data_IF_516219654314
#
_entry.id   IF_516219654314
#
_cell.length_a   1.000
_cell.length_b   1.000
_cell.length_c   1.000
_cell.angle_alpha   90.00
_cell.angle_beta   90.00
_cell.angle_gamma   90.00
#
_symmetry.space_group_name_H-M   'P 1'
#
loop_
_entity.id
_entity.type
_entity.pdbx_description
1 polymer ?
#
# COMPACT_ATOMS: atom_id res chain seq x y z
N UNK A 1 4.72 14.51 2.45
CA UNK A 1 5.71 13.71 1.48
C UNK A 1 5.45 12.32 1.34
N UNK A 2 5.41 11.11 0.54
CA UNK A 2 4.86 10.42 0.67
C UNK A 2 6.74 9.06 0.58
N UNK A 3 6.01 8.06 1.66
CA UNK A 3 7.35 7.28 1.74
C UNK A 3 7.28 5.89 0.96
N UNK A 4 8.22 4.91 0.98
CA UNK A 4 8.20 3.77 -0.01
C UNK A 4 8.81 2.73 0.95
N UNK A 5 8.24 1.58 0.43
CA UNK A 5 9.39 0.80 1.30
C UNK A 5 9.06 -0.61 0.52
N UNK A 6 10.37 -1.44 0.60
CA UNK A 6 10.37 -2.47 0.03
C UNK A 6 9.53 -3.91 0.82
N UNK A 7 8.87 -5.25 0.81
CA UNK A 7 8.84 -5.94 1.21
C UNK A 7 9.70 -7.24 1.19
N UNK A 8 10.52 -7.75 2.49
CA UNK A 8 10.88 -9.00 2.24
C UNK A 8 10.35 -10.59 2.49
N UNK A 9 10.21 -11.06 2.18
CA UNK A 9 9.13 -12.50 1.93
C UNK A 9 10.28 -13.74 1.83
N UNK A 10 10.64 -13.97 2.93
CA UNK A 10 12.21 -15.25 2.66
C UNK A 10 12.97 -14.54 1.66
N UNK A 11 13.67 -15.56 0.65
CA UNK A 11 13.94 -14.94 -0.45
C UNK A 11 13.31 -14.20 -1.54
N UNK A 12 12.36 -13.43 -1.30
CA UNK A 12 11.94 -12.27 -2.27
C UNK A 12 11.69 -11.24 -1.83
N UNK A 13 12.24 -10.09 -2.38
CA UNK A 13 12.22 -8.71 -2.18
C UNK A 13 11.07 -8.35 -3.04
N UNK A 14 9.93 -7.83 -3.00
CA UNK A 14 8.72 -6.91 -3.49
C UNK A 14 9.32 -5.06 -3.26
N UNK A 15 9.84 -4.63 -4.62
CA UNK A 15 9.90 -3.16 -4.28
C UNK A 15 8.88 -2.42 -3.98
N UNK A 16 8.97 -1.61 -3.77
CA UNK A 16 8.17 -0.55 -3.33
C UNK A 16 6.53 -0.61 -3.17
N UNK A 17 6.63 -1.71 -2.66
CA UNK A 17 5.00 -2.55 -2.26
C UNK A 17 4.28 -1.95 -1.57
N UNK A 18 4.88 -1.25 0.01
CA UNK A 18 3.93 -0.28 0.60
C UNK A 18 4.20 1.23 0.73
N UNK A 19 3.65 2.27 0.42
CA UNK A 19 3.45 3.56 0.58
C UNK A 19 3.15 3.82 1.71
N UNK A 20 3.27 5.11 2.17
CA UNK A 20 2.81 5.84 3.16
C UNK A 20 2.82 7.22 3.52
N UNK A 21 2.55 8.03 4.82
CA UNK A 21 2.83 9.79 4.66
C UNK A 21 3.19 9.44 6.04
N UNK A 22 4.44 9.67 6.61
CA UNK A 22 5.14 9.57 7.81
C UNK A 22 5.27 10.92 8.60
N UNK A 23 4.48 11.75 7.53
CA UNK A 23 4.50 13.17 8.00
C UNK A 23 3.22 13.52 6.98
N UNK A 24 1.85 13.54 7.24
CA UNK A 24 1.16 14.56 6.32
C UNK A 24 1.06 15.17 6.71
N UNK A 25 -0.53 16.12 5.32
CA UNK A 25 -0.50 17.51 6.00
C UNK A 25 -1.37 17.61 6.89
N UNK A 26 -1.44 18.96 7.92
CA UNK A 26 -2.22 19.18 8.62
C UNK A 26 -3.48 18.97 8.43
N UNK A 27 -3.94 19.18 7.56
CA UNK A 27 -5.46 18.82 7.27
C UNK A 27 -6.34 17.08 7.36
N UNK A 28 -4.53 16.31 7.13
CA UNK A 28 -5.34 14.82 7.43
C UNK A 28 -4.38 14.32 8.28
N UNK A 29 -3.85 14.38 9.95
CA UNK A 29 -3.06 14.00 10.63
C UNK A 29 -3.53 12.70 11.01
N UNK A 30 -4.67 12.23 10.79
CA UNK A 30 -5.18 10.28 10.80
C UNK A 30 -4.55 9.71 10.36
N UNK A 31 -3.43 9.79 9.12
CA UNK A 31 -3.20 9.15 8.34
C UNK A 31 -1.66 9.13 8.59
N UNK A 32 -1.03 9.89 9.54
CA UNK A 32 0.35 9.59 9.73
C UNK A 32 0.37 8.65 10.24
N UNK A 33 2.08 7.69 9.77
CA UNK A 33 2.62 6.68 10.05
C UNK A 33 1.58 5.27 9.59
N UNK A 34 0.62 5.50 8.94
CA UNK A 34 -0.34 4.51 8.33
C UNK A 34 0.17 3.73 7.15
N UNK A 35 0.69 3.15 7.12
CA UNK A 35 0.88 2.14 5.55
C UNK A 35 0.10 1.63 4.88
N UNK A 36 -0.09 1.84 2.99
CA UNK A 36 -0.76 1.54 2.07
C UNK A 36 -0.44 0.61 1.26
N UNK A 37 -0.95 0.00 0.68
CA UNK A 37 -0.11 -1.52 -0.36
C UNK A 37 -1.27 -1.04 -1.91
N UNK A 38 -0.87 -1.15 -2.67
CA UNK A 38 -1.02 -1.35 -4.20
C UNK A 38 -2.16 -2.68 -4.31
N UNK A 39 -3.94 -2.33 -4.67
CA UNK A 39 -4.89 -3.43 -4.51
C UNK A 39 -4.55 -4.02 -5.62
N UNK A 40 -4.03 -3.36 -7.09
CA UNK A 40 -3.03 -4.70 -8.11
C UNK A 40 -2.47 -5.48 -7.89
N UNK A 41 -1.64 -5.16 -6.77
CA UNK A 41 -0.18 -6.31 -6.07
C UNK A 41 -0.85 -7.32 -5.17
N UNK A 42 -1.76 -7.00 -4.18
CA UNK A 42 -1.93 -7.81 -3.31
C UNK A 42 -3.80 -8.38 -3.47
N UNK A 43 -4.05 -9.72 -2.80
CA UNK A 43 -5.21 -10.12 -2.57
C UNK A 43 -6.29 -9.01 -1.63
N UNK A 44 -7.68 -8.53 -1.97
CA UNK A 44 -7.99 -7.79 -1.08
C UNK A 44 -9.69 -8.58 -0.90
N UNK A 45 -9.76 -8.75 0.64
CA UNK A 45 -10.82 -8.69 0.82
C UNK A 45 -11.72 -8.10 1.47
N UNK A 46 -12.97 -7.61 1.14
CA UNK A 46 -14.26 -7.12 1.75
C UNK A 46 -15.17 -7.80 2.12
N UNK A 47 -15.31 -7.63 3.59
CA UNK A 47 -16.48 -8.59 4.16
C UNK A 47 -16.57 -10.25 3.83
N UNK A 48 -15.07 -10.30 3.75
CA UNK A 48 -14.81 -12.04 3.28
C UNK A 48 -15.48 -11.99 1.37
N UNK A 49 -15.56 -11.09 0.87
CA UNK A 49 -15.55 -11.28 -0.29
C UNK A 49 -14.15 -11.36 -1.44
N UNK A 50 -13.09 -11.54 -1.90
CA UNK A 50 -12.09 -11.05 -2.39
C UNK A 50 -12.64 -10.35 -4.15
N UNK A 51 -11.68 -9.25 -3.93
CA UNK A 51 -11.80 -8.33 -4.83
C UNK A 51 -10.92 -8.45 -6.15
N UNK A 52 -11.71 -7.92 -7.07
CA UNK A 52 -11.18 -8.26 -8.49
C UNK A 52 -9.77 -6.91 -8.38
N UNK A 53 -8.68 -7.35 -9.00
CA UNK A 53 -7.47 -6.51 -9.39
C UNK A 53 -7.95 -5.47 -10.05
N UNK A 54 -7.50 -4.01 -9.65
CA UNK A 54 -7.94 -3.24 -11.06
C UNK A 54 -6.70 -3.39 -12.00
N UNK A 55 -6.85 -2.78 -12.72
CA UNK A 55 -5.60 -2.46 -14.06
C UNK A 55 -5.84 -0.94 -14.08
N UNK A 56 -4.55 -0.58 -13.37
CA UNK A 56 -4.13 0.67 -12.97
C UNK A 56 -2.88 0.76 -13.92
N UNK A 57 -2.62 2.47 -14.19
CA UNK A 57 -1.15 2.72 -15.21
C UNK A 57 -0.12 2.88 -13.85
N UNK A 58 -0.40 2.61 -12.30
CA UNK A 58 0.89 2.31 -11.14
C UNK A 58 1.20 1.28 -11.32
N UNK A 59 0.74 0.03 -11.78
CA UNK A 59 1.78 -1.26 -11.77
C UNK A 59 2.37 -1.24 -12.55
#
# INVERSE_FOLDING_TARGET
AASYWSLQLGDKTYSDFVWGYPRPIPEIPKIENLLCFYNEKVDLYVDGVLQERPVSPFS
#
